data_IF_558115973508
#
_entry.id   IF_558115973508
#
_cell.length_a   1.000
_cell.length_b   1.000
_cell.length_c   1.000
_cell.angle_alpha   90.00
_cell.angle_beta   90.00
_cell.angle_gamma   90.00
#
_symmetry.space_group_name_H-M   'P 1'
#
loop_
_entity.id
_entity.type
_entity.pdbx_description
1 polymer ?
#
# COMPACT_ATOMS: atom_id res chain seq x y z
N UNK A 1 -0.42 9.45 -6.27
CA UNK A 1 -0.63 7.87 -4.93
C UNK A 1 -0.30 8.76 -3.80
N UNK A 2 -1.74 7.66 -3.18
CA UNK A 2 -1.96 8.32 -1.71
C UNK A 2 -1.00 7.74 -0.49
N UNK A 3 -0.24 8.06 0.24
CA UNK A 3 0.84 7.85 1.59
C UNK A 3 -0.23 7.60 3.16
N UNK A 4 -0.17 6.40 3.48
CA UNK A 4 -0.81 5.93 4.56
C UNK A 4 -0.24 6.32 5.75
N UNK A 5 0.39 7.64 6.08
CA UNK A 5 0.94 8.30 6.76
C UNK A 5 0.35 9.57 7.70
N UNK A 6 -0.24 9.41 7.45
CA UNK A 6 -0.99 10.98 8.46
C UNK A 6 -2.75 10.71 8.29
N UNK A 7 -3.48 11.02 9.21
CA UNK A 7 -5.03 11.23 9.34
C UNK A 7 -5.92 11.58 8.28
N UNK A 8 -4.79 12.62 7.79
CA UNK A 8 -5.39 13.71 6.53
C UNK A 8 -5.33 13.04 5.10
N UNK A 9 -4.12 11.76 4.77
CA UNK A 9 -4.53 11.13 3.62
C UNK A 9 -5.26 10.12 3.86
N UNK A 10 -5.25 9.42 5.27
CA UNK A 10 -6.38 8.79 5.26
C UNK A 10 -8.28 9.37 4.99
N UNK A 11 -8.74 10.39 5.14
CA UNK A 11 -9.71 11.22 5.18
C UNK A 11 -9.85 10.98 3.32
N UNK A 12 -8.62 11.70 2.52
CA UNK A 12 -8.37 11.91 1.41
C UNK A 12 -9.01 10.84 0.45
N UNK A 13 -8.29 9.57 1.14
CA UNK A 13 -8.23 8.10 0.51
C UNK A 13 -9.89 7.37 0.55
N UNK A 14 -10.44 7.90 1.87
CA UNK A 14 -12.08 7.91 1.92
C UNK A 14 -12.68 8.19 1.37
N UNK A 15 -12.13 9.60 0.70
CA UNK A 15 -13.24 10.38 0.46
C UNK A 15 -12.96 10.00 -1.04
N UNK A 16 -11.87 9.60 -1.92
CA UNK A 16 -11.76 9.05 -3.29
C UNK A 16 -12.54 8.13 -3.65
N UNK A 17 -12.70 6.92 -2.29
CA UNK A 17 -12.84 5.86 -2.58
C UNK A 17 -14.19 6.34 -2.69
N UNK A 18 -15.17 7.02 -1.72
CA UNK A 18 -16.81 6.92 -2.17
C UNK A 18 -16.94 7.83 -3.29
N UNK A 19 -16.37 8.89 -3.85
CA UNK A 19 -16.09 9.30 -5.12
C UNK A 19 -15.89 8.36 -6.17
N UNK A 20 -14.72 7.82 -6.26
CA UNK A 20 -14.63 6.43 -7.20
C UNK A 20 -16.25 5.48 -7.33
N UNK A 21 -16.22 4.90 -6.02
CA UNK A 21 -17.56 3.82 -6.09
C UNK A 21 -18.86 4.98 -6.21
N UNK A 22 -19.45 6.16 -6.29
CA UNK A 22 -20.48 7.06 -6.76
C UNK A 22 -20.75 6.89 -7.96
N UNK A 23 -19.50 7.48 -8.98
CA UNK A 23 -19.11 7.75 -10.34
C UNK A 23 -19.04 6.17 -10.87
N UNK A 24 -19.11 5.03 -10.26
CA UNK A 24 -19.33 3.76 -10.86
C UNK A 24 -20.65 3.52 -10.47
N UNK A 25 -21.54 3.80 -9.60
CA UNK A 25 -22.90 3.42 -9.62
C UNK A 25 -23.72 4.34 -10.13
N UNK A 26 -23.09 5.24 -10.46
CA UNK A 26 -23.99 6.37 -11.52
C UNK A 26 -23.78 6.02 -13.22
N UNK A 27 -22.85 5.08 -13.38
CA UNK A 27 -22.44 4.12 -14.66
C UNK A 27 -23.30 2.98 -14.21
N UNK A 28 -24.39 2.84 -15.53
CA UNK A 28 -25.72 1.83 -15.23
C UNK A 28 -25.05 0.51 -15.86
N UNK A 29 -23.82 0.51 -16.14
CA UNK A 29 -23.16 -0.82 -17.13
C UNK A 29 -21.79 -1.18 -15.96
N UNK A 30 -21.69 -2.57 -16.10
CA UNK A 30 -20.28 -2.94 -15.27
C UNK A 30 -18.88 -2.17 -14.92
N UNK A 31 -19.21 -1.47 -14.33
CA UNK A 31 -18.09 -0.13 -13.79
C UNK A 31 -17.51 -0.83 -12.66
N UNK A 32 -15.82 -0.73 -12.79
CA UNK A 32 -15.21 -1.67 -11.98
C UNK A 32 -14.37 -0.81 -10.91
N UNK A 33 -14.16 -0.50 -10.04
CA UNK A 33 -13.32 0.18 -9.08
C UNK A 33 -11.85 -0.72 -8.86
N UNK A 34 -11.14 -0.29 -8.96
CA UNK A 34 -9.25 -0.62 -9.31
C UNK A 34 -8.50 -0.07 -8.34
N UNK A 35 -8.36 -0.55 -7.64
CA UNK A 35 -7.41 0.05 -6.37
C UNK A 35 -5.95 -0.94 -6.11
N UNK A 36 -5.09 -0.21 -6.42
CA UNK A 36 -3.66 -0.75 -6.35
C UNK A 36 -2.89 -0.44 -5.06
N UNK A 37 -2.67 -1.29 -4.33
CA UNK A 37 -1.68 -1.06 -3.11
C UNK A 37 -0.92 -1.52 -3.18
N UNK A 38 0.41 -0.89 -3.04
CA UNK A 38 1.94 -1.81 -2.98
C UNK A 38 2.56 -1.35 -1.75
N UNK A 39 3.22 -2.44 -1.72
CA UNK A 39 3.61 -2.80 -0.10
C UNK A 39 3.02 -3.96 0.32
N UNK A 40 3.06 -5.21 0.51
CA UNK A 40 2.56 -6.04 1.31
C UNK A 40 2.87 -6.59 2.93
N UNK A 41 3.30 -5.64 3.66
CA UNK A 41 3.67 -5.17 4.74
C UNK A 41 2.72 -5.34 5.22
N UNK A 42 2.84 -5.19 6.97
CA UNK A 42 1.57 -5.71 7.92
C UNK A 42 0.17 -4.28 7.52
N UNK A 43 0.98 -2.75 6.91
CA UNK A 43 -0.18 -1.59 6.47
C UNK A 43 -0.93 -2.07 5.22
N UNK A 44 -0.05 -2.58 4.28
CA UNK A 44 -0.76 -2.99 3.10
C UNK A 44 -2.08 -4.32 3.42
N UNK A 45 -1.20 -5.19 3.95
CA UNK A 45 -2.08 -6.38 3.99
C UNK A 45 -3.82 -5.84 4.86
N UNK A 46 -3.60 -5.16 5.90
CA UNK A 46 -4.92 -4.60 6.47
C UNK A 46 -5.75 -3.77 6.35
N UNK A 47 -5.09 -2.86 5.16
CA UNK A 47 -5.62 -2.24 4.07
C UNK A 47 -6.76 -3.34 3.39
N UNK A 48 -6.17 -3.88 2.66
CA UNK A 48 -6.38 -4.83 2.08
C UNK A 48 -8.20 -5.47 2.09
N UNK A 49 -7.77 -6.00 3.25
CA UNK A 49 -8.66 -6.96 4.25
C UNK A 49 -9.23 -5.93 4.80
N UNK A 50 -9.40 -4.76 5.01
CA UNK A 50 -10.42 -3.37 5.15
C UNK A 50 -11.09 -3.34 4.03
N UNK A 51 -10.80 -2.43 3.64
CA UNK A 51 -11.57 -2.70 2.19
C UNK A 51 -11.90 -3.62 1.31
N UNK A 52 -11.66 -4.64 1.39
CA UNK A 52 -12.77 -6.02 1.12
C UNK A 52 -14.12 -6.11 1.91
N UNK A 53 -13.73 -6.02 3.18
CA UNK A 53 -14.88 -6.26 4.58
C UNK A 53 -15.63 -4.73 3.97
N UNK A 54 -15.06 -3.57 3.85
CA UNK A 54 -15.82 -2.64 3.86
C UNK A 54 -16.66 -2.49 2.28
N UNK A 55 -16.09 -3.37 1.35
CA UNK A 55 -17.16 -3.68 -0.05
C UNK A 55 -18.39 -4.41 0.12
N UNK A 56 -17.85 -5.51 1.04
CA UNK A 56 -19.38 -6.22 1.51
C UNK A 56 -20.11 -5.45 2.17
N UNK A 57 -20.11 -4.45 3.36
CA UNK A 57 -20.62 -3.99 3.89
C UNK A 57 -21.47 -2.72 2.80
N UNK A 58 -21.02 -2.20 2.10
CA UNK A 58 -21.67 -1.15 1.39
C UNK A 58 -22.50 -1.69 0.02
N UNK A 59 -21.94 -3.06 -0.22
CA UNK A 59 -23.78 -3.81 -0.62
C UNK A 59 -24.59 -4.19 0.14
N UNK A 60 -25.06 -4.09 1.05
CA UNK A 60 -25.68 -4.45 2.30
C UNK A 60 -26.28 -3.10 2.50
N UNK A 61 -26.15 -1.70 2.53
CA UNK A 61 -26.37 -0.48 2.21
C UNK A 61 -27.50 -0.14 1.39
N UNK A 62 -27.92 -0.73 0.11
CA UNK A 62 -28.61 -0.58 -0.45
C UNK A 62 -28.14 0.30 -2.04
N UNK A 63 -26.49 0.28 -1.92
CA UNK A 63 -25.90 0.70 -3.78
C UNK A 63 -25.92 -0.56 -4.27
N UNK A 64 -27.18 -1.08 -4.73
CA UNK A 64 -27.16 -2.36 -5.41
C UNK A 64 -26.24 -2.25 -6.92
N UNK A 65 -26.28 -1.04 -7.65
CA UNK A 65 -25.89 -1.39 -8.78
C UNK A 65 -24.13 -1.71 -8.81
N UNK A 66 -23.48 -1.63 -7.70
CA UNK A 66 -22.58 -1.84 -7.54
C UNK A 66 -21.85 -2.90 -6.62
N UNK A 67 -21.50 -4.04 -6.99
CA UNK A 67 -21.37 -5.43 -6.09
C UNK A 67 -20.09 -5.66 -5.30
N UNK A 68 -19.89 -6.22 -4.77
CA UNK A 68 -18.59 -6.13 -4.01
C UNK A 68 -17.02 -6.51 -5.31
N UNK A 69 -17.84 -7.81 -5.79
CA UNK A 69 -16.61 -7.82 -6.95
C UNK A 69 -16.62 -7.21 -7.51
N UNK A 70 -17.15 -5.99 -8.13
CA UNK A 70 -16.92 -5.04 -9.18
C UNK A 70 -15.32 -4.39 -8.34
N UNK A 71 -15.76 -4.47 -7.03
CA UNK A 71 -14.09 -3.91 -6.33
C UNK A 71 -12.86 -4.50 -6.37
N UNK A 72 -11.89 -4.25 -7.72
CA UNK A 72 -10.84 -4.91 -7.77
C UNK A 72 -9.76 -4.72 -6.87
N UNK A 73 -9.16 -5.38 -5.79
CA UNK A 73 -8.13 -5.42 -4.55
C UNK A 73 -6.79 -5.51 -5.02
N UNK A 74 -5.51 -4.88 -5.95
CA UNK A 74 -4.48 -5.43 -6.18
C UNK A 74 -3.64 -5.14 -4.77
N UNK A 75 -2.92 -6.19 -4.36
CA UNK A 75 -1.97 -5.83 -3.66
C UNK A 75 -0.34 -6.43 -3.94
N UNK A 76 0.27 -5.68 -4.24
CA UNK A 76 1.62 -6.22 -5.06
C UNK A 76 2.81 -5.54 -4.40
N UNK A 77 3.82 -6.75 -4.19
CA UNK A 77 5.14 -7.03 -2.98
C UNK A 77 5.98 -6.73 -4.08
N UNK A 78 6.97 -6.40 -4.05
CA UNK A 78 8.57 -6.35 -4.64
C UNK A 78 9.20 -7.49 -3.94
N UNK A 79 8.96 -8.28 -3.05
CA UNK A 79 9.71 -9.72 -2.48
C UNK A 79 8.58 -10.62 -3.07
N UNK A 80 9.15 -11.86 -2.59
CA UNK A 80 8.07 -13.20 -2.83
C UNK A 80 7.68 -13.52 -1.85
N UNK A 81 6.67 -13.01 -1.23
CA UNK A 81 5.83 -12.78 -0.17
C UNK A 81 5.41 -11.77 0.82
N UNK A 82 3.97 -11.40 1.08
CA UNK A 82 3.61 -11.02 1.59
C UNK A 82 4.26 -11.13 2.99
N UNK A 83 4.00 -10.08 4.33
CA UNK A 83 4.51 -10.15 5.68
C UNK A 83 6.15 -10.36 5.92
N UNK A 84 6.92 -10.43 4.79
CA UNK A 84 8.29 -10.22 5.23
C UNK A 84 8.86 -10.46 6.53
N UNK A 85 8.38 -9.81 7.58
CA UNK A 85 9.07 -9.76 8.93
C UNK A 85 8.47 -11.42 9.57
N UNK A 86 7.38 -11.96 8.86
CA UNK A 86 6.74 -12.61 9.80
C UNK A 86 6.99 -14.44 9.62
N UNK A 87 7.18 -14.83 9.68
CA UNK A 87 7.63 -16.35 9.58
C UNK A 87 7.04 -17.16 8.23
N UNK A 88 7.65 -18.16 6.98
CA UNK A 88 7.06 -18.58 5.91
C UNK A 88 5.51 -19.14 6.29
N UNK A 89 5.32 -20.09 7.31
CA UNK A 89 4.26 -19.97 7.56
C UNK A 89 2.85 -19.54 7.80
N UNK A 90 3.07 -18.03 9.07
CA UNK A 90 2.55 -17.61 8.63
C UNK A 90 1.73 -15.91 7.86
N UNK A 91 3.02 -16.25 7.12
CA UNK A 91 3.02 -15.13 5.65
C UNK A 91 2.16 -16.34 4.35
N UNK A 92 2.65 -17.26 4.68
CA UNK A 92 1.59 -18.17 3.55
C UNK A 92 0.50 -18.07 4.10
N UNK A 93 -0.47 -18.38 5.52
CA UNK A 93 -1.51 -18.77 5.83
C UNK A 93 -2.10 -17.23 5.30
N UNK A 94 -1.67 -15.74 5.82
CA UNK A 94 -2.21 -14.83 5.44
C UNK A 94 -1.87 -14.42 3.55
N UNK A 95 -1.62 -14.96 2.79
CA UNK A 95 -1.51 -14.36 1.49
C UNK A 95 -3.06 -15.95 0.93
N UNK A 96 -3.18 -17.15 1.50
CA UNK A 96 -4.28 -18.05 1.27
C UNK A 96 -5.56 -16.91 1.98
N UNK A 97 -5.63 -16.06 3.08
CA UNK A 97 -6.75 -15.53 3.59
C UNK A 97 -7.16 -14.25 2.61
N UNK A 98 -6.17 -13.77 2.08
CA UNK A 98 -6.42 -12.85 0.99
C UNK A 98 -6.69 -13.29 -0.49
N UNK A 99 -6.33 -14.11 -0.85
CA UNK A 99 -6.82 -14.60 -1.36
C UNK A 99 -8.05 -15.18 -1.69
N UNK A 100 -8.74 -15.81 -0.70
CA UNK A 100 -9.90 -16.09 -0.13
C UNK A 100 -11.02 -15.27 -0.02
N UNK A 101 -10.78 -13.83 0.45
CA UNK A 101 -11.36 -12.78 0.35
C UNK A 101 -11.55 -11.83 -1.15
N UNK A 102 -10.83 -12.61 -1.55
CA UNK A 102 -10.88 -11.89 -3.38
C UNK A 102 -9.99 -10.88 -4.03
N UNK A 103 -8.47 -10.67 -2.64
CA UNK A 103 -7.21 -9.68 -3.19
C UNK A 103 -6.30 -10.12 -4.35
N UNK A 104 -6.08 -9.65 -5.25
CA UNK A 104 -4.88 -10.22 -6.50
C UNK A 104 -3.87 -10.15 -5.72
N UNK A 105 -3.41 -10.55 -5.33
CA UNK A 105 -1.79 -10.76 -4.33
C UNK A 105 -1.01 -10.76 -5.72
N UNK A 106 0.14 -9.73 -5.87
CA UNK A 106 1.19 -10.08 -6.89
C UNK A 106 2.82 -9.87 -6.02
N UNK A 107 3.31 -11.24 -5.63
CA UNK A 107 4.97 -11.19 -5.08
C UNK A 107 5.45 -11.15 -6.36
N UNK A 108 6.92 -10.64 -5.87
CA UNK A 108 7.83 -10.75 -7.13
C UNK A 108 7.90 -9.49 -8.11
N UNK A 109 6.90 -8.31 -7.77
CA UNK A 109 6.83 -7.78 -8.90
C UNK A 109 6.99 -5.80 -7.81
N UNK A 110 8.34 -5.62 -8.44
CA UNK A 110 8.30 -4.62 -8.07
C UNK A 110 8.00 -3.44 -9.03
N UNK A 111 7.47 -2.63 -8.01
CA UNK A 111 6.55 -1.13 -9.08
C UNK A 111 7.95 -0.36 -9.35
N UNK A 112 7.86 0.30 -10.90
CA UNK A 112 8.83 0.61 -11.58
C UNK A 112 8.14 2.42 -11.75
N UNK A 113 6.96 2.47 -11.79
CA UNK A 113 6.05 3.64 -12.38
C UNK A 113 4.48 3.61 -11.33
N UNK A 114 4.24 4.62 -11.33
CA UNK A 114 2.74 4.90 -10.78
C UNK A 114 2.09 5.89 -11.84
N UNK A 115 1.43 5.36 -12.64
CA UNK A 115 0.90 6.22 -14.14
C UNK A 115 -0.63 7.24 -13.29
N UNK A 116 -1.12 8.02 -14.12
CA UNK A 116 -2.62 8.24 -13.76
C UNK A 116 -3.83 7.36 -13.69
N UNK A 117 -2.87 6.38 -14.71
CA UNK A 117 -4.58 5.34 -15.13
C UNK A 117 -3.97 3.72 -14.53
N UNK A 118 -2.74 3.79 -13.72
CA UNK A 118 -2.39 2.60 -12.87
C UNK A 118 -0.84 2.52 -12.52
N UNK A 119 -0.12 1.19 -12.39
CA UNK A 119 1.21 0.65 -11.80
C UNK A 119 1.94 -0.07 -13.05
N UNK A 120 3.07 0.72 -13.31
CA UNK A 120 4.02 -0.24 -13.79
C UNK A 120 4.61 -1.33 -13.09
N UNK A 121 4.97 -2.68 -13.34
CA UNK A 121 5.42 -3.35 -12.47
C UNK A 121 6.78 -4.23 -13.69
N UNK A 122 7.77 -4.83 -12.86
CA UNK A 122 8.77 -5.17 -13.42
C UNK A 122 8.25 -6.21 -14.41
N UNK A 123 8.82 -6.69 -15.76
CA UNK A 123 8.86 -7.29 -16.24
C UNK A 123 7.10 -7.01 -17.34
N UNK A 124 7.46 -6.27 -17.84
CA UNK A 124 6.12 -5.26 -18.49
C UNK A 124 4.63 -5.61 -17.92
N UNK A 125 4.69 -5.98 -16.87
CA UNK A 125 3.22 -5.89 -16.03
C UNK A 125 2.75 -4.91 -15.68
N UNK A 126 1.25 -4.60 -16.00
CA UNK A 126 0.65 -3.12 -15.52
C UNK A 126 -0.80 -3.78 -15.19
N UNK A 127 -0.78 -2.94 -13.89
CA UNK A 127 -1.51 -3.10 -13.36
C UNK A 127 -2.99 -1.82 -13.19
N UNK A 128 -4.11 -1.47 -13.93
CA UNK A 128 -5.38 -0.66 -13.98
C UNK A 128 -5.62 -0.30 -12.77
N UNK A 129 -5.04 0.96 -12.55
CA UNK A 129 -6.05 1.60 -11.46
C UNK A 129 -6.33 2.90 -11.47
N UNK A 130 -7.66 3.17 -10.50
CA UNK A 130 -8.29 4.44 -10.51
C UNK A 130 -7.67 4.90 -9.09
N UNK A 131 -7.51 3.98 -8.05
CA UNK A 131 -6.98 4.63 -6.57
C UNK A 131 -5.66 3.68 -6.48
N UNK A 132 -4.53 4.70 -5.96
CA UNK A 132 -2.88 3.55 -5.85
C UNK A 132 -2.86 4.52 -4.38
N UNK A 133 -2.39 3.40 -3.37
CA UNK A 133 -1.98 3.68 -2.39
C UNK A 133 -0.38 2.92 -1.66
N UNK A 134 0.07 3.78 -1.69
CA UNK A 134 1.82 3.64 -1.24
C UNK A 134 1.84 3.22 0.31
N UNK A 135 1.87 1.83 0.51
CA UNK A 135 2.03 1.20 1.92
C UNK A 135 3.42 0.49 1.83
N UNK A 136 4.28 0.60 1.09
CA UNK A 136 5.09 0.25 0.94
C UNK A 136 7.13 1.32 2.07
N UNK A 137 7.56 1.25 1.73
CA UNK A 137 8.55 1.56 3.23
C UNK A 137 9.07 3.10 2.50
N UNK A 138 9.02 3.85 3.78
CA UNK A 138 9.29 5.15 3.49
C UNK A 138 10.55 5.59 3.56
N UNK A 139 11.30 5.47 2.49
CA UNK A 139 12.58 6.77 2.36
C UNK A 139 12.95 8.41 3.48
N UNK A 140 13.32 8.27 4.34
CA UNK A 140 13.33 9.12 5.08
C UNK A 140 13.82 10.40 3.96
N UNK A 141 13.87 12.01 4.67
CA UNK A 141 13.67 12.72 3.61
C UNK A 141 15.18 13.19 3.11
N UNK A 142 15.40 13.74 2.20
CA UNK A 142 16.49 13.31 1.64
C UNK A 142 17.90 14.28 1.88
N UNK A 143 17.14 15.60 2.70
CA UNK A 143 18.32 16.56 3.59
C UNK A 143 18.88 15.80 4.50
N UNK A 144 18.59 14.49 5.22
CA UNK A 144 19.63 14.06 5.95
C UNK A 144 20.87 13.11 5.93
N UNK A 145 20.86 12.99 4.28
CA UNK A 145 21.96 12.70 3.67
C UNK A 145 23.15 13.63 3.38
N UNK A 146 22.50 14.98 3.78
CA UNK A 146 23.23 16.37 3.96
C UNK A 146 23.40 17.04 5.06
N UNK A 147 23.31 16.30 6.13
CA UNK A 147 23.54 16.66 7.76
C UNK A 147 24.79 16.50 8.21
N UNK A 148 25.54 17.24 7.74
CA UNK A 148 27.23 16.84 7.29
C UNK A 148 27.71 16.39 8.51
N UNK A 149 28.72 15.32 8.22
CA UNK A 149 29.39 14.21 9.26
C UNK A 149 28.49 13.20 9.42
N UNK A 150 26.92 13.09 9.45
CA UNK A 150 26.20 11.96 10.04
C UNK A 150 25.87 11.08 8.96
N UNK A 151 26.25 9.94 9.22
CA UNK A 151 26.15 8.75 8.80
C UNK A 151 24.78 8.13 8.30
N UNK A 152 24.21 7.72 6.84
CA UNK A 152 22.86 7.17 6.48
C UNK A 152 23.05 5.93 6.08
N UNK A 153 21.76 5.63 5.94
CA UNK A 153 21.70 4.29 5.06
C UNK A 153 20.94 4.38 3.98
N UNK A 154 21.04 3.27 2.98
CA UNK A 154 19.93 3.46 1.75
C UNK A 154 18.97 3.82 1.47
N UNK A 155 17.98 4.24 2.92
CA UNK A 155 16.46 4.93 2.86
C UNK A 155 16.73 5.96 3.41
N UNK A 156 18.12 6.43 3.62
CA UNK A 156 18.28 7.89 4.01
C UNK A 156 18.50 7.99 5.80
N UNK A 157 17.95 7.04 6.63
CA UNK A 157 18.03 6.42 8.13
C UNK A 157 19.15 7.36 8.59
N UNK A 158 19.12 7.83 9.80
CA UNK A 158 20.42 8.04 10.70
C UNK A 158 21.30 6.62 11.29
N UNK A 159 22.33 6.50 10.84
CA UNK A 159 23.10 4.87 11.71
C UNK A 159 23.14 5.67 12.91
N UNK A 160 22.33 4.66 14.30
CA UNK A 160 22.49 4.73 15.39
C UNK A 160 23.14 3.35 16.02
N UNK A 161 23.96 3.89 17.09
CA UNK A 161 24.42 2.73 18.26
C UNK A 161 23.07 2.32 18.92
N UNK A 162 23.40 1.42 19.53
CA UNK A 162 22.25 0.31 20.38
C UNK A 162 21.48 1.67 21.69
N UNK A 163 22.53 3.08 21.79
CA UNK A 163 21.96 3.58 22.69
C UNK A 163 21.03 4.94 22.12
N UNK A 164 20.72 5.06 20.52
CA UNK A 164 20.16 6.12 19.83
C UNK A 164 21.38 6.96 19.47
N UNK A 165 22.33 7.10 19.68
CA UNK A 165 23.34 8.07 19.39
C UNK A 165 23.90 7.95 17.97
N UNK A 166 24.03 9.11 17.47
CA UNK A 166 24.64 8.81 15.96
C UNK A 166 25.84 7.99 15.90
N UNK A 167 26.14 7.26 15.02
CA UNK A 167 27.80 6.86 14.93
C UNK A 167 28.55 7.50 14.50
N UNK A 168 28.72 8.69 14.30
CA UNK A 168 29.89 9.49 14.33
C UNK A 168 30.12 11.18 14.70
N UNK A 169 28.76 11.26 16.07
CA UNK A 169 28.47 12.52 16.71
C UNK A 169 27.79 11.62 17.94
N UNK A 170 28.15 11.41 19.39
CA UNK A 170 28.15 11.32 20.56
C UNK A 170 26.82 12.44 21.05
N UNK A 171 26.83 13.22 20.92
CA UNK A 171 25.49 14.27 21.24
C UNK A 171 24.31 14.68 20.19
N UNK A 172 24.32 13.93 19.35
CA UNK A 172 22.93 13.81 18.22
C UNK A 172 22.23 12.27 18.42
N UNK A 173 21.66 12.45 18.89
CA UNK A 173 20.46 11.21 18.86
C UNK A 173 19.31 10.83 17.69
N UNK A 174 18.82 9.81 17.48
CA UNK A 174 17.58 9.93 16.35
C UNK A 174 16.83 8.58 16.64
N UNK A 175 15.75 8.13 16.26
CA UNK A 175 14.48 7.25 16.72
C UNK A 175 13.48 7.22 15.35
#
# INVERSE_FOLDING_TARGET
SIFLDSPKHAESFHQQLLGEYLKAHAKEEESTVNIAIVGAGATGVELAAELRNAAQQLSAYGLSNIRPENMKIHLIEAGPRVLPALSDKIAREAHQQLLKLGVNVQTSSAVEEITAVGVHCKNDVFIPASLKVWAAGVRAPKFLTQLDGLETNKINQLVVRNTLQTTLDDNIFAM
#
